data_IF_047532847674
#
_entry.id   IF_047532847674
#
_cell.length_a   1.000
_cell.length_b   1.000
_cell.length_c   1.000
_cell.angle_alpha   90.00
_cell.angle_beta   90.00
_cell.angle_gamma   90.00
#
_symmetry.space_group_name_H-M   'P 1'
#
loop_
_entity.id
_entity.type
_entity.pdbx_description
1 polymer ?
#
# COMPACT_ATOMS: atom_id res chain seq x y z
N UNK A 1 -4.61 -8.89 -11.73
CA UNK A 1 -5.08 -9.20 -10.00
C UNK A 1 -6.26 -10.27 -9.72
N UNK A 2 -7.08 -10.29 -10.15
CA UNK A 2 -8.53 -11.14 -9.76
C UNK A 2 -7.83 -12.43 -9.89
N UNK A 3 -7.10 -12.99 -11.22
CA UNK A 3 -6.61 -14.25 -11.02
C UNK A 3 -5.63 -14.68 -9.81
N UNK A 4 -4.70 -13.47 -9.74
CA UNK A 4 -4.00 -13.99 -8.48
C UNK A 4 -4.27 -13.69 -7.07
N UNK A 5 -4.75 -12.71 -6.81
CA UNK A 5 -6.04 -13.02 -5.46
C UNK A 5 -6.83 -13.92 -5.10
N UNK A 6 -7.53 -14.69 -6.47
CA UNK A 6 -8.26 -15.94 -5.98
C UNK A 6 -7.09 -17.34 -6.13
N UNK A 7 -6.00 -16.88 -7.19
CA UNK A 7 -4.69 -18.29 -6.77
C UNK A 7 -4.37 -18.31 -5.38
N UNK A 8 -3.46 -17.05 -5.01
CA UNK A 8 -2.66 -16.91 -4.00
C UNK A 8 -3.32 -16.96 -2.65
N UNK A 9 -5.04 -16.60 -2.45
CA UNK A 9 -5.57 -16.09 -1.20
C UNK A 9 -6.89 -16.64 -1.27
N UNK A 10 -7.77 -17.23 -2.45
CA UNK A 10 -8.78 -17.83 -2.68
C UNK A 10 -10.02 -16.88 -2.73
N UNK A 11 -9.50 -15.61 -3.02
CA UNK A 11 -10.29 -14.97 -3.13
C UNK A 11 -11.09 -14.11 -4.70
N UNK A 12 -12.14 -14.67 -4.71
CA UNK A 12 -12.36 -14.65 -6.59
C UNK A 12 -12.47 -12.80 -6.44
N UNK A 13 -12.03 -11.97 -5.71
CA UNK A 13 -12.11 -10.38 -5.76
C UNK A 13 -10.91 -9.78 -6.70
N UNK A 14 -11.37 -8.55 -7.77
CA UNK A 14 -10.28 -7.72 -7.89
C UNK A 14 -9.51 -7.51 -6.30
N UNK A 15 -8.26 -7.18 -6.49
CA UNK A 15 -8.07 -6.61 -4.64
C UNK A 15 -6.50 -5.36 -5.93
N UNK A 16 -6.42 -4.59 -4.43
CA UNK A 16 -5.66 -3.21 -5.18
C UNK A 16 -4.01 -3.50 -5.60
N UNK A 17 -4.05 -4.31 -4.23
CA UNK A 17 -2.64 -4.55 -3.69
C UNK A 17 -2.66 -5.65 -3.28
N UNK A 18 -1.20 -6.85 -3.59
CA UNK A 18 -0.93 -8.24 -2.77
C UNK A 18 0.52 -8.07 -2.39
N UNK A 19 0.59 -8.36 -1.15
CA UNK A 19 2.15 -8.84 -0.56
C UNK A 19 2.32 -10.08 -0.61
N UNK A 20 3.53 -10.27 -1.17
CA UNK A 20 3.83 -12.30 -0.84
C UNK A 20 4.98 -11.67 -0.16
N UNK A 21 5.01 -12.32 1.06
CA UNK A 21 6.30 -12.44 1.70
C UNK A 21 7.27 -13.99 1.41
N UNK A 22 8.35 -13.91 1.30
CA UNK A 22 8.67 -15.29 0.92
C UNK A 22 9.34 -15.81 2.63
N UNK A 23 8.96 -17.03 2.41
CA UNK A 23 9.39 -17.75 3.74
C UNK A 23 10.52 -18.13 4.16
N UNK A 24 11.47 -17.98 5.19
CA UNK A 24 12.69 -17.68 5.36
C UNK A 24 13.46 -19.61 5.04
N UNK A 25 12.35 -20.48 4.83
CA UNK A 25 12.62 -21.73 5.24
C UNK A 25 13.88 -22.20 3.66
N UNK A 26 13.87 -21.17 2.96
CA UNK A 26 14.41 -22.00 1.34
C UNK A 26 15.67 -20.86 0.78
N UNK A 27 15.80 -19.41 1.37
CA UNK A 27 16.95 -18.56 1.11
C UNK A 27 18.28 -18.73 2.20
N UNK A 28 19.31 -19.32 1.49
CA UNK A 28 20.51 -19.28 2.26
C UNK A 28 20.70 -18.19 3.14
N UNK A 29 20.74 -17.82 4.61
CA UNK A 29 21.07 -16.88 5.52
C UNK A 29 22.49 -16.50 5.23
N UNK A 30 22.57 -15.10 4.52
CA UNK A 30 24.20 -14.89 3.87
C UNK A 30 24.01 -13.57 3.09
N UNK A 31 23.33 -13.39 2.11
CA UNK A 31 23.13 -11.94 1.58
C UNK A 31 21.50 -11.59 1.28
N UNK A 32 21.37 -10.15 1.37
CA UNK A 32 20.16 -9.30 1.21
C UNK A 32 19.34 -10.29 0.56
N UNK A 33 18.63 -11.04 0.59
CA UNK A 33 17.10 -11.84 -0.05
C UNK A 33 16.52 -11.21 0.05
N UNK A 34 15.19 -10.97 -1.12
CA UNK A 34 14.05 -9.73 -1.01
C UNK A 34 13.33 -10.62 0.14
N UNK A 35 12.62 -9.52 0.82
CA UNK A 35 11.77 -9.77 2.28
C UNK A 35 10.20 -10.75 1.09
N UNK A 36 10.39 -10.13 -0.12
CA UNK A 36 8.83 -10.40 -0.49
C UNK A 36 8.61 -9.58 -1.93
N UNK A 37 7.47 -9.80 -2.24
CA UNK A 37 6.94 -8.74 -3.51
C UNK A 37 5.75 -7.93 -3.38
N UNK A 38 6.18 -6.82 -3.62
CA UNK A 38 4.35 -6.10 -3.68
C UNK A 38 4.56 -6.03 -5.45
N UNK A 39 2.65 -6.57 -5.13
CA UNK A 39 1.73 -6.57 -6.57
C UNK A 39 0.65 -5.32 -6.61
N UNK A 40 0.74 -4.22 -7.73
CA UNK A 40 0.17 -3.04 -7.43
C UNK A 40 -0.65 -3.38 -8.82
N UNK A 41 -2.48 -3.08 -8.67
CA UNK A 41 -2.97 -3.12 -9.76
C UNK A 41 -3.02 -1.31 -10.04
N UNK A 42 -2.08 -0.42 -11.06
CA UNK A 42 -2.66 0.62 -11.72
C UNK A 42 -4.43 0.77 -11.69
N UNK A 43 -4.86 0.21 -12.65
CA UNK A 43 -6.57 -0.07 -12.80
C UNK A 43 -7.40 0.36 -11.26
N UNK A 44 -6.83 -0.13 -10.44
CA UNK A 44 -7.50 -0.03 -9.68
C UNK A 44 -7.16 1.13 -8.33
N UNK A 45 -6.11 1.09 -8.36
CA UNK A 45 -5.24 1.97 -7.86
C UNK A 45 -5.64 3.66 -8.40
N UNK A 46 -6.11 3.38 -9.16
CA UNK A 46 -6.69 4.75 -9.79
C UNK A 46 -7.84 5.05 -9.55
N UNK A 47 -8.87 3.91 -9.94
CA UNK A 47 -10.51 4.14 -9.40
C UNK A 47 -10.46 4.66 -7.61
N UNK A 48 -9.55 3.85 -6.89
CA UNK A 48 -9.11 4.32 -5.58
C UNK A 48 -9.52 5.65 -5.60
N UNK A 49 -8.07 6.13 -6.04
CA UNK A 49 -7.78 7.65 -6.01
C UNK A 49 -8.69 8.47 -6.05
N UNK A 50 -9.68 8.04 -7.45
CA UNK A 50 -10.71 8.73 -8.17
C UNK A 50 -11.80 8.62 -6.93
N UNK A 51 -12.08 7.86 -6.16
CA UNK A 51 -13.48 7.57 -4.87
C UNK A 51 -12.43 8.46 -3.69
N UNK A 52 -11.39 8.64 -3.36
CA UNK A 52 -10.94 9.02 -2.15
C UNK A 52 -10.14 10.63 -2.53
N UNK A 53 -10.54 11.02 -3.50
CA UNK A 53 -10.41 12.50 -3.98
C UNK A 53 -8.90 12.81 -3.85
N UNK A 54 -8.07 12.30 -4.38
CA UNK A 54 -6.50 12.37 -3.94
C UNK A 54 -5.91 12.24 -5.28
N UNK A 55 -4.33 12.38 -5.44
CA UNK A 55 -3.78 12.48 -6.63
C UNK A 55 -3.46 10.71 -6.78
N UNK A 56 -3.72 10.90 -7.77
CA UNK A 56 -3.28 9.21 -8.18
C UNK A 56 -1.89 8.41 -7.85
N UNK A 57 -0.63 9.44 -8.19
CA UNK A 57 0.36 9.18 -7.53
C UNK A 57 0.87 9.17 -6.05
N UNK A 58 -0.38 9.86 -5.37
CA UNK A 58 -0.15 9.09 -4.07
C UNK A 58 -1.08 8.10 -3.34
N UNK A 59 -2.16 7.79 -4.34
CA UNK A 59 -1.81 6.21 -4.08
C UNK A 59 -1.26 5.16 -4.12
N UNK A 60 -0.56 5.35 -5.37
CA UNK A 60 0.50 4.68 -5.72
C UNK A 60 1.46 4.43 -4.61
N UNK A 61 1.46 5.30 -4.00
CA UNK A 61 2.99 5.57 -2.82
C UNK A 61 2.33 4.68 -1.42
N UNK A 62 0.77 5.05 -1.12
CA UNK A 62 0.69 4.74 0.10
C UNK A 62 -0.23 2.49 -0.27
N UNK A 63 -0.23 2.53 -1.39
CA UNK A 63 -0.26 1.19 -1.96
C UNK A 63 1.13 0.22 -1.54
N UNK A 64 2.14 1.21 -2.01
CA UNK A 64 3.49 0.69 -1.70
C UNK A 64 3.80 0.72 -0.49
N UNK A 65 3.45 1.52 0.54
CA UNK A 65 4.11 1.81 1.96
C UNK A 65 3.11 0.64 2.52
N UNK A 66 1.80 0.45 2.26
CA UNK A 66 0.74 -0.81 2.77
C UNK A 66 1.34 -1.69 2.66
N UNK A 67 1.95 -1.90 1.11
CA UNK A 67 2.43 -3.68 1.29
C UNK A 67 3.74 -4.06 1.53
N UNK A 68 4.75 -2.70 1.74
CA UNK A 68 6.10 -3.23 2.55
C UNK A 68 5.65 -3.11 3.84
N UNK A 69 4.20 -2.47 4.97
CA UNK A 69 4.24 -2.74 5.94
C UNK A 69 3.27 -4.49 6.42
N UNK A 70 2.99 -5.10 5.40
CA UNK A 70 2.85 -6.27 4.77
C UNK A 70 3.80 -6.89 5.06
N UNK A 71 5.02 -7.03 4.02
CA UNK A 71 6.10 -7.59 4.29
C UNK A 71 6.85 -7.53 5.33
N UNK A 72 6.44 -6.69 6.20
CA UNK A 72 7.20 -6.38 7.70
C UNK A 72 6.48 -7.15 8.80
N UNK A 73 5.65 -7.81 8.31
CA UNK A 73 4.50 -8.79 9.32
C UNK A 73 3.93 -7.51 9.90
N UNK A 74 3.48 -6.01 9.82
CA UNK A 74 2.49 -5.90 10.39
C UNK A 74 1.09 -6.25 9.47
N UNK A 75 -0.41 -5.95 9.93
CA UNK A 75 -1.43 -7.01 9.60
C UNK A 75 -2.74 -6.05 10.18
N UNK A 76 -3.37 -5.25 9.12
CA UNK A 76 -4.58 -4.97 10.07
C UNK A 76 -6.07 -5.94 10.04
N UNK A 77 -5.97 -7.02 9.20
CA UNK A 77 -6.51 -8.05 9.50
C UNK A 77 -7.34 -9.09 10.51
N UNK A 78 -6.14 -8.93 11.71
CA UNK A 78 -6.15 -9.64 12.99
C UNK A 78 -6.61 -9.05 13.89
N UNK A 79 -6.90 -8.05 14.04
CA UNK A 79 -7.72 -7.62 15.47
C UNK A 79 -7.57 -5.57 14.68
N UNK A 80 -8.82 -4.71 16.01
CA UNK A 80 -8.53 -3.27 15.94
C UNK A 80 -7.23 -2.79 16.41
N UNK A 81 -6.32 -3.44 17.11
CA UNK A 81 -5.02 -3.38 17.84
C UNK A 81 -4.00 -2.60 16.53
N UNK A 82 -3.92 -4.12 16.20
CA UNK A 82 -2.94 -4.20 14.92
C UNK A 82 -3.57 -3.62 13.74
N UNK A 83 -4.64 -2.89 13.67
CA UNK A 83 -4.92 -2.11 12.61
C UNK A 83 -4.54 -0.95 12.78
N UNK A 84 -4.59 -0.55 14.18
CA UNK A 84 -4.07 1.06 14.19
C UNK A 84 -2.89 1.02 14.91
N UNK A 85 -2.13 0.07 14.83
CA UNK A 85 -0.55 0.02 14.63
C UNK A 85 -0.17 0.16 13.05
N UNK A 86 -0.06 -0.87 12.35
CA UNK A 86 -0.51 -0.28 10.82
C UNK A 86 -0.72 1.21 10.16
N UNK A 87 -1.76 1.23 10.88
CA UNK A 87 -2.07 2.65 10.12
C UNK A 87 -1.00 3.91 11.01
N UNK A 88 -0.85 3.44 11.89
CA UNK A 88 0.42 4.58 12.97
C UNK A 88 1.39 4.32 11.74
N UNK A 89 2.34 3.51 12.06
CA UNK A 89 3.54 3.38 10.55
C UNK A 89 3.20 3.92 9.61
N UNK A 90 1.91 3.56 8.85
CA UNK A 90 1.80 3.91 7.23
C UNK A 90 2.09 5.12 7.66
N UNK A 91 1.45 6.18 7.96
CA UNK A 91 1.26 7.23 8.27
C UNK A 91 2.76 8.16 8.98
N UNK A 92 3.31 7.21 9.70
CA UNK A 92 4.79 8.02 10.11
C UNK A 92 5.82 7.57 8.66
N UNK A 93 5.73 6.48 7.91
CA UNK A 93 6.18 6.50 6.59
C UNK A 93 5.89 7.37 5.63
N UNK A 94 4.47 7.62 5.25
CA UNK A 94 4.69 8.60 4.71
C UNK A 94 4.95 9.96 4.69
N UNK A 95 5.01 10.33 6.04
CA UNK A 95 4.87 11.79 6.17
C UNK A 95 6.82 11.47 6.40
N UNK A 96 7.50 10.78 6.32
CA UNK A 96 8.89 10.63 6.12
C UNK A 96 9.60 10.92 4.56
N UNK A 97 8.64 10.26 3.78
CA UNK A 97 9.19 9.87 2.42
C UNK A 97 8.48 11.53 1.83
N UNK A 98 7.47 12.22 2.53
CA UNK A 98 6.79 13.40 2.00
C UNK A 98 8.19 14.39 2.35
N UNK A 99 9.21 14.26 3.68
CA UNK A 99 9.49 15.32 4.02
C UNK A 99 11.33 15.21 3.41
N UNK A 100 11.75 13.72 3.52
CA UNK A 100 12.63 13.33 2.61
C UNK A 100 12.55 14.14 1.00
N UNK A 101 11.54 13.85 0.87
CA UNK A 101 11.18 14.13 -1.01
C UNK A 101 11.15 16.18 -1.44
N UNK A 102 10.63 16.34 -0.43
CA UNK A 102 10.70 17.80 -0.02
C UNK A 102 12.02 18.42 0.34
N UNK A 103 12.93 17.78 1.24
CA UNK A 103 14.48 18.27 1.76
C UNK A 103 15.34 18.22 0.15
N UNK A 104 15.20 16.75 -0.77
CA UNK A 104 16.01 16.44 -1.85
C UNK A 104 15.65 17.44 -2.86
N UNK A 105 14.43 17.95 -3.04
CA UNK A 105 14.01 18.87 -4.03
C UNK A 105 15.08 20.01 -3.88
N UNK A 106 14.84 20.91 -2.52
CA UNK A 106 15.76 21.87 -2.14
C UNK A 106 16.91 21.50 -2.09
N UNK A 107 17.73 20.82 -2.12
CA UNK A 107 19.19 20.59 -2.37
C UNK A 107 19.46 20.42 -3.56
N UNK A 108 18.83 20.77 -5.09
CA UNK A 108 18.97 20.33 -6.24
C UNK A 108 19.57 21.91 -6.55
N UNK A 109 20.24 21.71 -7.70
CA UNK A 109 21.04 23.03 -8.15
C UNK A 109 20.26 23.61 -9.11
N UNK A 110 20.30 24.70 -8.80
CA UNK A 110 18.51 26.52 -9.47
C UNK A 110 18.93 26.06 -11.30
N UNK A 111 19.96 25.07 -11.81
CA UNK A 111 20.51 25.48 -13.26
C UNK A 111 20.35 24.47 -13.74
N UNK A 112 19.42 23.26 -13.67
CA UNK A 112 18.82 22.48 -14.50
C UNK A 112 17.62 22.95 -14.77
N UNK A 113 17.16 23.44 -16.15
CA UNK A 113 16.35 24.48 -16.43
C UNK A 113 14.98 23.61 -16.40
N UNK A 114 14.67 23.99 -15.29
CA UNK A 114 13.33 23.73 -14.57
C UNK A 114 11.81 23.87 -15.09
N UNK A 115 12.06 24.12 -16.53
CA UNK A 115 10.60 24.78 -17.14
C UNK A 115 9.75 23.42 -17.43
N UNK A 116 10.34 21.72 -17.68
CA UNK A 116 9.28 21.01 -17.93
C UNK A 116 9.18 20.09 -16.33
N UNK A 117 9.96 20.27 -15.51
CA UNK A 117 9.71 19.56 -14.25
C UNK A 117 8.84 20.04 -13.09
N UNK A 118 8.88 21.54 -13.32
CA UNK A 118 8.15 22.39 -12.02
C UNK A 118 6.67 22.24 -11.87
N UNK A 119 5.95 22.26 -13.03
CA UNK A 119 4.62 22.51 -13.22
C UNK A 119 3.67 21.48 -13.34
N UNK A 120 4.59 19.96 -13.53
CA UNK A 120 3.86 18.79 -13.73
C UNK A 120 3.95 17.68 -12.92
N UNK A 121 5.18 17.69 -12.06
CA UNK A 121 5.47 17.19 -11.19
C UNK A 121 4.42 16.58 -10.15
N UNK A 122 3.77 15.49 -10.19
CA UNK A 122 2.89 15.37 -8.78
C UNK A 122 3.78 14.89 -7.35
N UNK A 123 3.84 16.23 -6.94
CA UNK A 123 4.37 15.73 -5.32
C UNK A 123 3.47 15.32 -4.58
N UNK A 124 4.28 13.97 -3.95
CA UNK A 124 3.24 12.96 -2.94
C UNK A 124 3.30 14.44 -1.62
N UNK A 125 1.75 14.14 -1.17
CA UNK A 125 1.43 14.72 -0.46
C UNK A 125 1.36 14.60 1.08
N UNK A 126 1.78 13.24 1.54
CA UNK A 126 2.01 12.46 2.79
C UNK A 126 0.55 12.22 3.40
N UNK A 127 -0.32 12.43 2.59
CA UNK A 127 -2.05 12.06 3.11
C UNK A 127 -2.34 10.75 2.55
N UNK A 128 -2.55 9.89 3.99
CA UNK A 128 -2.99 8.63 4.00
C UNK A 128 -5.02 8.70 4.08
N UNK A 129 -5.31 8.79 3.30
CA UNK A 129 -6.85 8.59 3.43
C UNK A 129 -7.34 7.78 4.97
N UNK A 130 -8.69 8.43 5.48
CA UNK A 130 -9.23 7.61 6.69
C UNK A 130 -9.62 5.99 6.54
N UNK A 131 -10.47 6.24 4.71
CA UNK A 131 -10.73 5.10 3.97
C UNK A 131 -9.97 4.22 3.77
N UNK A 132 -8.55 4.47 3.60
CA UNK A 132 -7.35 4.15 3.06
C UNK A 132 -7.54 2.42 3.42
N UNK A 133 -7.93 1.50 2.04
CA UNK A 133 -7.85 -0.16 2.28
C UNK A 133 -8.91 -0.84 3.73
N UNK A 134 -9.39 0.35 4.41
CA UNK A 134 -10.89 0.22 5.28
C UNK A 134 -11.37 -1.13 4.08
N UNK A 135 -12.16 -2.32 5.15
CA UNK A 135 -13.35 -2.74 4.31
C UNK A 135 -14.34 -2.04 4.06
N UNK A 136 -15.14 -1.58 3.39
CA UNK A 136 -16.11 -1.14 2.92
C UNK A 136 -17.43 -1.79 3.86
N UNK A 137 -17.92 -1.12 4.05
CA UNK A 137 -19.75 -1.28 4.97
C UNK A 137 -20.24 -2.85 4.01
N UNK A 138 -20.20 -2.41 2.80
CA UNK A 138 -20.72 -3.54 1.66
C UNK A 138 -19.96 -4.88 2.29
N UNK A 139 -18.39 -5.29 2.86
CA UNK A 139 -17.97 -6.67 3.15
C UNK A 139 -18.68 -7.04 4.61
N UNK A 140 -18.70 -6.32 5.33
CA UNK A 140 -19.33 -6.81 6.37
C UNK A 140 -21.15 -7.28 6.67
N UNK A 141 -22.23 -7.43 5.78
CA UNK A 141 -22.78 -7.98 5.32
C UNK A 141 -23.44 -9.02 4.74
N UNK A 142 -21.86 -10.08 4.20
CA UNK A 142 -22.22 -11.20 3.42
C UNK A 142 -21.23 -12.51 4.61
N UNK A 143 -21.11 -12.16 5.60
CA UNK A 143 -20.66 -13.02 6.95
C UNK A 143 -21.01 -13.93 7.89
N UNK A 144 -22.57 -13.35 7.85
CA UNK A 144 -23.53 -13.73 8.50
C UNK A 144 -24.41 -15.21 8.10
N UNK A 145 -23.95 -15.95 8.29
CA UNK A 145 -24.53 -17.47 7.69
C UNK A 145 -23.40 -18.04 7.05
N UNK A 146 -22.49 -18.94 7.64
CA UNK A 146 -22.19 -20.61 7.29
C UNK A 146 -21.72 -21.09 8.76
N UNK A 147 -22.91 -21.76 9.46
CA UNK A 147 -22.67 -22.44 11.29
C UNK A 147 -21.70 -23.64 10.91
N UNK A 148 -21.05 -24.26 11.79
CA UNK A 148 -20.68 -25.18 11.83
C UNK A 148 -20.60 -26.69 11.55
N UNK A 149 -19.50 -27.23 11.27
CA UNK A 149 -19.81 -29.00 11.15
C UNK A 149 -17.92 -29.44 11.77
N UNK A 150 -18.35 -29.83 13.41
CA UNK A 150 -17.37 -31.07 13.35
C UNK A 150 -16.07 -30.72 13.15
#
# INVERSE_FOLDING_TARGET
MRHLNKTFRGKRKTTDVLSFSYQKERFLKGLGSPDGEVVISLQQAKRQADRAGIPFFDEIVNLIIHGLCHLKGYDHEIGEQEASLMKKVERKTARFIDQGYHQWLNTQPKNLSNTMLQESSPSFQGKIPDDFLQPTKKSLKTNKGKEHSS
#
